data_IF_078490153601
#
_entry.id   IF_078490153601
#
_cell.length_a   1.000
_cell.length_b   1.000
_cell.length_c   1.000
_cell.angle_alpha   90.00
_cell.angle_beta   90.00
_cell.angle_gamma   90.00
#
_symmetry.space_group_name_H-M   'P 1'
#
loop_
_entity.id
_entity.type
_entity.pdbx_description
1 polymer ?
#
# COMPACT_ATOMS: atom_id res chain seq x y z
N UNK A 1 -27.28 18.39 8.73
CA UNK A 1 -25.94 18.41 7.87
C UNK A 1 -25.07 17.58 8.40
N UNK A 2 -24.54 16.24 8.37
CA UNK A 2 -23.13 15.87 8.51
C UNK A 2 -22.80 15.77 7.65
N UNK A 3 -21.40 16.35 7.73
CA UNK A 3 -20.31 17.06 7.49
C UNK A 3 -19.51 15.14 7.26
N UNK A 4 -19.68 15.23 6.34
CA UNK A 4 -18.57 13.70 5.66
C UNK A 4 -17.33 14.58 5.51
N UNK A 5 -16.32 14.38 6.99
CA UNK A 5 -14.85 14.43 7.14
C UNK A 5 -14.47 13.54 6.40
N UNK A 6 -14.16 13.56 4.87
CA UNK A 6 -12.96 12.95 4.15
C UNK A 6 -12.14 13.37 4.68
N UNK A 7 -11.33 12.75 5.89
CA UNK A 7 -10.40 12.71 6.67
C UNK A 7 -9.06 12.80 5.66
N UNK A 8 -8.41 13.63 6.36
CA UNK A 8 -6.62 14.00 5.40
C UNK A 8 -5.85 12.63 5.11
N UNK A 9 -6.13 11.97 5.83
CA UNK A 9 -5.35 10.32 5.77
C UNK A 9 -5.56 9.77 4.01
N UNK A 10 -6.95 10.15 3.35
CA UNK A 10 -7.38 9.61 2.37
C UNK A 10 -6.07 9.44 0.99
N UNK A 11 -5.23 10.53 1.19
CA UNK A 11 -4.20 10.14 0.11
C UNK A 11 -3.35 9.67 0.94
N UNK A 12 -2.40 9.95 2.28
CA UNK A 12 -1.50 9.50 3.13
C UNK A 12 -1.24 8.22 2.99
N UNK A 13 -2.44 7.02 3.25
CA UNK A 13 -2.96 6.09 3.66
C UNK A 13 -2.75 5.05 2.58
N UNK A 14 -1.57 5.55 0.65
CA UNK A 14 -2.16 5.11 -0.28
C UNK A 14 -0.13 4.63 -0.43
N UNK A 15 -0.38 3.12 -0.68
CA UNK A 15 0.76 2.54 -1.15
C UNK A 15 0.75 1.69 -2.39
N UNK A 16 1.67 1.95 -3.51
CA UNK A 16 1.90 1.26 -4.22
C UNK A 16 3.31 0.24 -4.39
N UNK A 17 2.87 -1.04 -4.71
CA UNK A 17 4.03 -1.72 -4.74
C UNK A 17 3.84 -2.94 -5.72
N UNK A 18 4.97 -3.29 -6.52
CA UNK A 18 4.81 -4.50 -7.43
C UNK A 18 5.29 -6.08 -6.45
N UNK A 19 4.81 -7.09 -7.19
CA UNK A 19 4.67 -8.38 -6.34
C UNK A 19 5.22 -9.29 -7.42
N UNK A 20 6.17 -10.44 -7.44
CA UNK A 20 5.53 -11.60 -8.64
C UNK A 20 5.26 -12.84 -7.45
N UNK A 21 4.90 -12.54 -6.41
CA UNK A 21 3.91 -13.32 -5.78
C UNK A 21 2.35 -13.50 -5.86
N UNK A 22 1.98 -14.66 -5.16
CA UNK A 22 0.60 -14.76 -5.49
C UNK A 22 -0.19 -13.49 -4.60
N UNK A 23 -1.21 -12.76 -4.98
CA UNK A 23 -1.73 -11.89 -4.38
C UNK A 23 -1.73 -12.68 -2.49
N UNK A 24 -2.34 -13.66 -2.48
CA UNK A 24 -2.45 -13.77 -1.17
C UNK A 24 -0.79 -14.15 -0.27
N UNK A 25 0.17 -14.51 -1.31
CA UNK A 25 1.28 -14.30 -0.17
C UNK A 25 1.50 -12.94 0.26
N UNK A 26 1.28 -12.26 -0.84
CA UNK A 26 1.87 -11.08 -0.55
C UNK A 26 1.05 -10.38 0.54
N UNK A 27 -0.35 -10.36 0.28
CA UNK A 27 -1.09 -10.10 1.13
C UNK A 27 -0.58 -10.45 3.05
N UNK A 28 -0.39 -12.06 3.00
CA UNK A 28 0.39 -12.57 4.24
C UNK A 28 1.45 -12.02 4.59
N UNK A 29 2.25 -11.47 3.79
CA UNK A 29 3.70 -10.76 4.04
C UNK A 29 3.40 -9.44 4.67
N UNK A 30 2.57 -8.58 4.37
CA UNK A 30 2.00 -7.01 5.09
C UNK A 30 1.00 -8.01 6.09
N UNK A 31 0.46 -8.59 6.00
CA UNK A 31 -0.40 -8.82 7.95
C UNK A 31 0.48 -9.25 8.65
N UNK A 32 1.73 -9.99 8.60
CA UNK A 32 2.82 -10.74 9.40
C UNK A 32 3.82 -9.61 9.63
N UNK A 33 4.16 -8.59 8.26
CA UNK A 33 5.02 -6.98 9.41
C UNK A 33 4.28 -6.49 9.89
N UNK A 34 3.09 -6.30 9.61
CA UNK A 34 1.96 -5.28 10.88
C UNK A 34 2.12 -5.83 11.78
N UNK A 35 1.41 -7.23 12.39
CA UNK A 35 1.05 -7.91 13.47
C UNK A 35 2.50 -7.63 14.07
N UNK A 36 3.74 -8.12 14.05
CA UNK A 36 5.02 -8.03 14.21
C UNK A 36 5.27 -6.29 15.00
N UNK A 37 5.33 -5.51 14.16
CA UNK A 37 5.26 -4.22 14.44
C UNK A 37 6.91 -3.74 13.92
N UNK A 38 7.04 -4.52 12.54
CA UNK A 38 8.35 -4.43 11.75
C UNK A 38 8.05 -2.72 11.14
N UNK A 39 8.49 -1.79 12.00
CA UNK A 39 8.28 -0.66 11.16
C UNK A 39 9.30 -0.11 9.94
N UNK A 40 9.65 -0.93 10.00
CA UNK A 40 11.14 -0.92 8.76
C UNK A 40 10.41 -0.69 7.45
N UNK A 41 9.58 -1.05 7.65
CA UNK A 41 8.48 -1.73 6.43
C UNK A 41 7.71 -0.07 6.11
N UNK A 42 7.33 0.67 5.57
CA UNK A 42 6.31 1.83 5.65
C UNK A 42 5.18 1.43 5.38
N UNK A 43 4.44 0.06 5.06
CA UNK A 43 3.48 0.22 5.56
C UNK A 43 2.68 -0.56 6.82
N UNK A 44 3.43 -1.29 7.35
CA UNK A 44 3.94 -2.01 8.75
C UNK A 44 3.79 -0.19 9.83
N UNK A 45 4.81 0.29 9.41
CA UNK A 45 5.06 1.86 10.04
C UNK A 45 3.39 2.99 10.14
N UNK A 46 3.15 2.61 9.23
CA UNK A 46 1.88 3.47 9.01
C UNK A 46 0.51 2.49 10.23
N UNK A 47 0.10 1.39 9.95
CA UNK A 47 -0.42 0.37 11.09
C UNK A 47 0.26 0.76 12.50
N UNK A 48 0.88 0.47 12.72
CA UNK A 48 1.53 0.77 14.08
C UNK A 48 1.59 1.85 14.90
N UNK A 49 1.10 3.31 13.88
CA UNK A 49 0.91 4.63 14.72
C UNK A 49 -0.50 5.01 15.19
N UNK A 50 -0.79 3.68 15.95
CA UNK A 50 -2.61 3.89 16.83
C UNK A 50 -3.67 4.51 16.11
N UNK A 51 -3.14 5.12 14.45
CA UNK A 51 -4.38 5.78 14.19
C UNK A 51 -5.29 4.71 13.29
N UNK A 52 -4.80 3.63 12.79
CA UNK A 52 -5.48 2.78 12.01
C UNK A 52 -4.98 1.49 12.06
N UNK A 53 -6.04 0.47 12.10
CA UNK A 53 -6.03 -1.06 12.22
C UNK A 53 -5.69 -1.40 10.81
N UNK A 54 -5.29 -3.10 11.62
CA UNK A 54 -5.11 -4.12 9.78
C UNK A 54 -6.70 -4.14 9.39
N UNK A 55 -7.73 -4.04 9.79
CA UNK A 55 -8.88 -4.32 9.47
C UNK A 55 -9.30 -3.45 8.54
N UNK A 56 -8.69 -1.80 8.65
CA UNK A 56 -8.76 -0.78 7.80
C UNK A 56 -7.79 -0.91 6.19
N UNK A 57 -6.77 -2.09 6.50
CA UNK A 57 -6.19 -2.39 5.02
C UNK A 57 -6.77 -3.07 4.16
N UNK A 58 -7.11 -2.17 3.06
CA UNK A 58 -8.23 -2.26 1.81
C UNK A 58 -6.80 -2.57 0.46
N UNK A 59 -6.87 -3.41 0.00
CA UNK A 59 -6.03 -3.95 -1.46
C UNK A 59 -6.79 -4.24 -2.59
N UNK A 60 -6.60 -3.67 -3.91
CA UNK A 60 -6.49 -3.68 -5.32
C UNK A 60 -5.45 -3.86 -6.24
N UNK A 61 -6.04 -4.73 -7.27
CA UNK A 61 -4.87 -5.31 -8.14
C UNK A 61 -5.49 -3.86 -9.19
N UNK A 62 -3.90 -3.23 -9.28
CA UNK A 62 -4.22 -2.23 -10.62
C UNK A 62 -3.70 -2.67 -12.02
N UNK A 63 -3.33 -3.75 -11.86
CA UNK A 63 -2.45 -4.62 -13.35
C UNK A 63 -1.72 -5.94 -13.24
N UNK A 64 -1.99 -6.53 -14.14
CA UNK A 64 -1.78 -7.86 -13.88
C UNK A 64 -1.05 -8.63 -15.10
N UNK A 65 -0.51 -9.84 -15.07
CA UNK A 65 -0.30 -10.23 -16.82
C UNK A 65 1.10 -10.08 -17.04
N UNK A 66 2.06 -9.52 -16.59
CA UNK A 66 3.14 -8.86 -16.94
C UNK A 66 4.13 -10.50 -17.39
N UNK A 67 5.05 -9.91 -18.23
CA UNK A 67 5.79 -11.25 -18.72
C UNK A 67 7.33 -11.00 -18.01
N UNK A 68 7.86 -9.73 -17.21
CA UNK A 68 9.18 -9.82 -16.60
C UNK A 68 9.13 -8.99 -15.32
N UNK A 69 10.00 -9.06 -14.58
CA UNK A 69 10.29 -8.30 -13.44
C UNK A 69 10.24 -7.06 -13.91
N UNK A 70 11.24 -6.50 -14.52
CA UNK A 70 11.15 -5.30 -15.10
C UNK A 70 10.05 -4.29 -15.70
N UNK A 71 9.33 -4.89 -16.52
CA UNK A 71 7.92 -4.71 -16.46
C UNK A 71 7.27 -4.40 -15.87
N UNK A 72 6.97 -5.05 -14.28
CA UNK A 72 6.24 -5.02 -12.93
C UNK A 72 7.16 -3.86 -12.69
N UNK A 73 8.50 -3.38 -12.23
CA UNK A 73 9.24 -2.18 -11.53
C UNK A 73 8.96 -0.95 -12.14
N UNK A 74 8.60 -0.91 -14.30
CA UNK A 74 8.53 0.06 -14.65
C UNK A 74 6.95 0.51 -14.48
N UNK A 75 5.73 -0.25 -14.27
CA UNK A 75 4.26 0.10 -14.08
C UNK A 75 4.18 0.00 -12.73
N UNK A 76 4.71 -0.09 -11.71
CA UNK A 76 5.15 0.46 -10.29
C UNK A 76 5.52 1.68 -10.32
N UNK A 77 6.44 1.80 -10.69
CA UNK A 77 6.97 3.18 -10.97
C UNK A 77 6.13 4.24 -11.47
N UNK A 78 5.58 4.26 -12.30
CA UNK A 78 4.18 4.98 -13.16
C UNK A 78 2.91 5.33 -12.28
N UNK A 79 2.49 4.26 -11.53
CA UNK A 79 1.23 4.08 -10.59
C UNK A 79 1.92 4.58 -9.70
N UNK A 80 3.20 4.65 -8.85
CA UNK A 80 4.05 5.93 -8.34
C UNK A 80 3.70 7.34 -8.21
N UNK A 81 4.07 7.53 -9.87
CA UNK A 81 3.87 8.80 -9.79
C UNK A 81 2.38 8.99 -10.54
N UNK A 82 1.75 8.69 -10.82
CA UNK A 82 0.16 9.09 -11.26
C UNK A 82 -0.50 9.15 -10.13
N UNK A 83 -0.31 8.09 -8.89
CA UNK A 83 -0.89 8.25 -7.73
C UNK A 83 -0.24 8.95 -6.70
N UNK A 84 1.19 9.62 -7.11
CA UNK A 84 1.60 10.47 -6.33
C UNK A 84 2.35 10.10 -4.83
N UNK A 85 2.30 8.76 -4.61
CA UNK A 85 2.44 7.86 -3.54
C UNK A 85 3.91 7.90 -2.69
N UNK A 86 4.75 8.94 -3.62
CA UNK A 86 5.86 9.00 -3.48
C UNK A 86 6.14 10.53 -2.37
N UNK A 87 5.44 11.41 -2.67
CA UNK A 87 5.17 12.57 -1.51
C UNK A 87 3.85 12.45 -0.67
N UNK A 88 2.79 11.67 -1.22
CA UNK A 88 1.69 12.53 -0.61
C UNK A 88 0.71 10.62 -0.10
N UNK A 89 1.54 9.40 -0.72
CA UNK A 89 1.77 7.87 0.37
C UNK A 89 2.73 7.47 1.17
N UNK A 90 2.74 6.52 1.15
CA UNK A 90 3.87 5.45 2.06
C UNK A 90 4.76 4.83 1.35
N UNK A 91 4.95 5.44 -0.13
CA UNK A 91 5.94 4.94 -0.33
C UNK A 91 7.36 5.48 -0.61
#
# INVERSE_FOLDING_TARGET
MRQHNLSECALQGLYVGETGQTLRQWMNSHRLNIKHGNTDVPVAAHFCSNTHSIKDLRVTVLKSNFKTQQERKEWEFKLMRKFNTLECGLN
#
